data_IF_336324110280
#
_entry.id   IF_336324110280
#
_cell.length_a   1.000
_cell.length_b   1.000
_cell.length_c   1.000
_cell.angle_alpha   90.00
_cell.angle_beta   90.00
_cell.angle_gamma   90.00
#
_symmetry.space_group_name_H-M   'P 1'
#
loop_
_entity.id
_entity.type
_entity.pdbx_description
1 polymer ?
#
# COMPACT_ATOMS: atom_id res chain seq x y z
N UNK A 1 23.44 54.31 31.43
CA UNK A 1 23.50 53.54 30.50
C UNK A 1 23.10 52.28 29.98
N UNK A 2 22.04 51.78 29.79
CA UNK A 2 21.40 50.42 29.58
C UNK A 2 21.10 50.48 28.06
N UNK A 3 22.15 49.32 27.34
CA UNK A 3 21.82 48.80 26.24
C UNK A 3 20.50 47.72 26.02
N UNK A 4 20.12 47.99 25.36
CA UNK A 4 18.45 46.83 24.72
C UNK A 4 19.33 46.37 23.60
N UNK A 5 19.78 45.21 23.81
CA UNK A 5 20.25 43.83 22.54
C UNK A 5 18.58 43.63 22.15
N UNK A 6 18.37 44.10 20.78
CA UNK A 6 17.37 43.66 19.91
C UNK A 6 17.96 42.21 19.20
N UNK A 7 17.74 41.01 19.68
CA UNK A 7 18.49 39.47 18.60
C UNK A 7 17.09 39.43 17.75
N UNK A 8 17.26 39.49 16.51
CA UNK A 8 16.10 39.48 15.41
C UNK A 8 16.32 37.85 15.41
N UNK A 9 15.12 37.14 15.82
CA UNK A 9 15.27 35.57 14.93
C UNK A 9 14.87 35.76 13.86
N UNK A 10 15.48 35.08 13.11
CA UNK A 10 15.52 34.56 11.50
C UNK A 10 15.09 33.30 11.95
N UNK A 11 13.49 32.95 11.41
CA UNK A 11 12.84 31.27 11.56
C UNK A 11 13.48 31.25 10.35
N UNK A 12 14.05 30.57 10.12
CA UNK A 12 14.28 29.65 8.86
C UNK A 12 13.35 28.34 8.72
N UNK A 13 12.46 28.81 7.58
CA UNK A 13 11.22 27.76 7.58
C UNK A 13 11.58 26.26 6.84
N UNK A 14 12.53 25.39 7.89
CA UNK A 14 12.51 23.79 7.09
C UNK A 14 11.41 23.38 6.37
N UNK A 15 11.19 23.63 4.92
CA UNK A 15 10.50 22.66 4.11
C UNK A 15 10.52 21.12 4.76
N UNK A 16 10.24 19.96 5.12
CA UNK A 16 10.59 18.92 4.73
C UNK A 16 10.17 18.35 3.29
N UNK A 17 10.96 18.34 2.62
CA UNK A 17 11.05 17.25 1.82
C UNK A 17 10.95 15.86 1.91
N UNK A 18 9.48 15.75 1.70
CA UNK A 18 9.17 13.94 1.97
C UNK A 18 10.03 13.55 0.67
N UNK A 19 10.50 12.73 0.94
CA UNK A 19 11.38 11.67 0.23
C UNK A 19 10.07 10.91 -0.27
N UNK A 20 10.22 11.37 -1.74
CA UNK A 20 9.76 10.24 -2.69
C UNK A 20 10.06 8.43 -2.47
N UNK A 21 8.91 7.93 -2.60
CA UNK A 21 9.37 6.41 -2.27
C UNK A 21 10.14 5.84 -3.19
N UNK A 22 11.50 5.52 -2.87
CA UNK A 22 12.66 4.71 -3.23
C UNK A 22 12.07 3.63 -4.28
N UNK A 23 12.20 3.69 -5.68
CA UNK A 23 12.07 2.11 -6.70
C UNK A 23 13.42 1.39 -6.31
N UNK A 24 13.50 0.31 -5.95
CA UNK A 24 14.21 -1.04 -5.82
C UNK A 24 14.97 -0.92 -6.90
N UNK A 25 16.22 -1.55 -6.80
CA UNK A 25 17.22 -2.02 -7.68
C UNK A 25 17.07 -2.95 -8.42
N UNK A 26 17.21 -3.63 -9.20
CA UNK A 26 17.09 -4.65 -10.26
C UNK A 26 17.88 -5.89 -9.30
N UNK A 27 18.84 -5.98 -8.85
CA UNK A 27 19.54 -6.78 -7.88
C UNK A 27 17.94 -7.23 -6.58
N UNK A 28 17.92 -5.93 -5.73
CA UNK A 28 17.26 -6.18 -4.70
C UNK A 28 15.26 -6.95 -5.44
N UNK A 29 15.23 -6.64 -6.54
CA UNK A 29 13.96 -7.02 -7.36
C UNK A 29 13.87 -9.00 -7.31
N UNK A 30 15.21 -9.30 -8.04
CA UNK A 30 15.59 -10.62 -8.05
C UNK A 30 15.76 -11.07 -7.12
N UNK A 31 16.23 -10.22 -5.88
CA UNK A 31 16.16 -11.53 -4.34
C UNK A 31 15.05 -11.57 -4.06
N UNK A 32 14.08 -10.18 -3.91
CA UNK A 32 13.20 -10.61 -3.77
C UNK A 32 11.73 -11.60 -4.34
N UNK A 33 12.23 -11.11 -5.46
CA UNK A 33 11.18 -12.44 -5.96
C UNK A 33 12.00 -13.95 -5.67
N UNK A 34 13.15 -14.10 -5.73
CA UNK A 34 13.56 -15.17 -5.20
C UNK A 34 13.39 -15.69 -3.77
N UNK A 35 13.54 -15.08 -3.03
CA UNK A 35 12.83 -15.15 -1.51
C UNK A 35 11.53 -15.33 -1.36
N UNK A 36 10.66 -14.81 -1.75
CA UNK A 36 9.53 -14.68 -1.42
C UNK A 36 8.52 -15.32 -2.76
N UNK A 37 8.69 -16.52 -3.72
CA UNK A 37 8.72 -17.44 -4.47
C UNK A 37 6.87 -17.45 -4.37
N UNK A 38 6.74 -18.28 -3.06
CA UNK A 38 5.02 -18.80 -2.71
C UNK A 38 4.29 -17.35 -2.36
N UNK A 39 4.56 -16.73 -1.80
CA UNK A 39 3.45 -15.48 -2.22
C UNK A 39 3.37 -14.97 -3.10
N UNK A 40 4.18 -14.68 -3.94
CA UNK A 40 4.40 -13.95 -5.33
C UNK A 40 3.70 -14.87 -6.80
N UNK A 41 3.55 -15.72 -6.41
CA UNK A 41 3.07 -17.22 -7.03
C UNK A 41 1.21 -17.05 -6.51
N UNK A 42 1.26 -17.04 -5.04
CA UNK A 42 -0.19 -17.19 -4.81
C UNK A 42 -1.03 -16.27 -5.47
N UNK A 43 -0.35 -14.37 -5.29
CA UNK A 43 -1.17 -13.23 -5.74
C UNK A 43 -1.67 -13.42 -7.23
N UNK A 44 -1.24 -14.42 -8.03
CA UNK A 44 -1.18 -14.60 -9.43
C UNK A 44 -2.44 -15.38 -9.86
N UNK A 45 -2.78 -16.38 -8.52
CA UNK A 45 -4.01 -16.81 -8.62
C UNK A 45 -5.57 -16.73 -8.16
N UNK A 46 -5.12 -15.86 -7.53
CA UNK A 46 -6.63 -14.54 -6.62
C UNK A 46 -7.53 -14.18 -7.49
N UNK A 47 -8.66 -15.16 -7.49
CA UNK A 47 -10.28 -14.69 -7.99
C UNK A 47 -10.27 -12.89 -7.51
N UNK A 48 -10.63 -12.74 -8.51
CA UNK A 48 -10.78 -11.02 -8.57
C UNK A 48 -12.92 -11.06 -7.63
N UNK A 49 -12.64 -10.37 -6.81
CA UNK A 49 -14.13 -10.15 -7.06
C UNK A 49 -14.81 -8.77 -6.74
N UNK A 50 -15.91 -8.81 -7.37
CA UNK A 50 -16.34 -7.01 -7.66
C UNK A 50 -17.10 -7.04 -6.53
N UNK A 51 -16.61 -5.71 -5.61
CA UNK A 51 -17.19 -5.04 -4.66
C UNK A 51 -17.38 -3.94 -4.79
N UNK A 52 -18.21 -3.25 -4.17
CA UNK A 52 -18.69 -1.91 -4.28
C UNK A 52 -17.32 -1.00 -3.69
N UNK A 53 -16.98 0.04 -4.59
CA UNK A 53 -15.20 0.17 -4.45
C UNK A 53 -16.04 1.65 -3.25
N UNK A 54 -15.33 1.60 -2.05
CA UNK A 54 -15.45 2.64 -0.93
C UNK A 54 -14.80 4.30 -1.68
N UNK A 55 -15.71 4.79 -2.08
CA UNK A 55 -14.64 6.57 -2.57
C UNK A 55 -14.36 7.57 -1.57
N UNK A 56 -14.91 7.21 -0.03
CA UNK A 56 -13.92 7.83 0.71
C UNK A 56 -13.58 7.04 2.00
N UNK A 57 -13.28 7.17 3.24
CA UNK A 57 -12.48 6.37 4.55
C UNK A 57 -13.52 5.83 5.37
N UNK A 58 -14.35 6.89 5.19
CA UNK A 58 -15.58 6.74 5.90
C UNK A 58 -16.37 5.19 5.52
N UNK A 59 -16.59 5.52 4.13
CA UNK A 59 -17.55 4.54 3.28
C UNK A 59 -16.73 3.38 3.30
N UNK A 60 -15.40 3.22 3.65
CA UNK A 60 -14.28 1.59 3.52
C UNK A 60 -15.13 0.84 5.08
N UNK A 61 -15.03 1.96 6.29
CA UNK A 61 -15.54 0.94 7.42
C UNK A 61 -17.10 0.26 7.66
N UNK A 62 -17.52 0.72 6.51
CA UNK A 62 -18.70 -0.16 6.40
C UNK A 62 -18.95 -1.14 5.80
N UNK A 63 -17.55 -1.21 4.69
CA UNK A 63 -17.42 -2.55 3.88
C UNK A 63 -16.14 -3.24 4.52
N UNK A 64 -15.98 -3.27 5.68
CA UNK A 64 -14.68 -3.72 6.26
C UNK A 64 -14.66 -5.26 5.91
N UNK A 65 -13.33 -5.69 5.40
CA UNK A 65 -13.47 -7.30 5.31
C UNK A 65 -12.12 -7.43 6.44
N UNK A 66 -12.56 -8.89 6.92
CA UNK A 66 -11.80 -9.76 7.68
C UNK A 66 -10.60 -10.31 6.61
N UNK A 67 -9.39 -9.94 7.00
CA UNK A 67 -8.25 -10.76 6.08
C UNK A 67 -7.87 -11.98 6.94
N UNK A 68 -8.37 -13.15 6.45
CA UNK A 68 -7.81 -14.42 6.88
C UNK A 68 -6.33 -14.85 6.15
N UNK A 69 -6.63 -15.18 4.83
CA UNK A 69 -5.20 -15.57 3.87
C UNK A 69 -5.08 -14.62 2.81
N UNK A 70 -5.97 -14.72 1.89
CA UNK A 70 -6.04 -13.95 0.95
C UNK A 70 -6.97 -13.20 0.19
N UNK A 71 -7.06 -11.73 -0.46
CA UNK A 71 -8.31 -10.82 -0.92
C UNK A 71 -7.69 -10.88 -2.01
N UNK A 72 -8.68 -10.65 -2.96
CA UNK A 72 -8.69 -10.27 -4.35
C UNK A 72 -10.06 -9.10 -4.66
N UNK A 73 -9.72 -8.26 -5.73
CA UNK A 73 -10.59 -7.20 -5.70
C UNK A 73 -10.62 -6.39 -7.06
N UNK A 74 -11.29 -6.20 -7.91
CA UNK A 74 -11.66 -5.52 -8.88
C UNK A 74 -12.28 -4.52 -8.72
N UNK A 75 -11.94 -3.35 -8.89
CA UNK A 75 -12.02 -1.79 -8.15
C UNK A 75 -12.50 -0.74 -9.57
N UNK A 76 -13.10 0.18 -8.68
CA UNK A 76 -13.20 1.14 -10.04
C UNK A 76 -12.86 3.00 -9.13
N UNK A 77 -11.49 3.70 -9.68
CA UNK A 77 -11.04 4.70 -8.65
C UNK A 77 -12.21 5.48 -9.00
N UNK A 78 -12.77 6.42 -8.26
CA UNK A 78 -13.79 7.56 -7.91
C UNK A 78 -13.25 8.42 -8.72
N UNK A 79 -13.80 10.02 -8.77
CA UNK A 79 -13.57 10.84 -9.64
C UNK A 79 -12.17 11.89 -9.52
N UNK A 80 -11.64 11.49 -8.14
CA UNK A 80 -10.54 11.72 -7.91
C UNK A 80 -9.50 10.96 -8.41
N UNK A 81 -9.79 9.91 -8.90
CA UNK A 81 -8.72 8.93 -8.07
C UNK A 81 -8.55 8.23 -7.44
N UNK A 82 -9.63 7.95 -6.64
CA UNK A 82 -9.09 7.38 -5.29
C UNK A 82 -9.83 6.43 -5.53
N UNK A 83 -9.73 5.00 -4.29
CA UNK A 83 -10.38 3.85 -3.61
C UNK A 83 -9.71 3.53 -2.58
N UNK A 84 -10.82 3.05 -1.55
CA UNK A 84 -10.71 2.82 -0.08
C UNK A 84 -10.79 1.58 -0.02
N UNK A 85 -10.04 0.42 0.87
CA UNK A 85 -10.46 -0.55 1.25
C UNK A 85 -9.79 -0.63 3.59
N UNK A 86 -11.05 -1.12 3.85
CA UNK A 86 -10.87 -1.26 5.05
C UNK A 86 -10.41 -2.63 4.98
N UNK A 87 -9.40 -3.23 5.81
CA UNK A 87 -9.38 -4.70 6.37
C UNK A 87 -8.88 -4.95 8.05
N UNK A 88 -9.67 -5.82 8.45
CA UNK A 88 -9.51 -6.20 10.02
C UNK A 88 -8.47 -7.16 9.91
N UNK A 89 -7.13 -6.93 10.81
CA UNK A 89 -6.33 -7.84 10.68
C UNK A 89 -6.77 -8.29 12.08
N UNK A 90 -6.93 -9.84 12.54
CA UNK A 90 -6.57 -10.58 13.47
C UNK A 90 -5.62 -10.68 14.21
N UNK A 91 -4.44 -11.27 13.81
CA UNK A 91 -3.00 -11.53 14.02
C UNK A 91 -2.19 -10.47 14.14
N UNK A 92 -1.49 -10.37 15.69
CA UNK A 92 -0.54 -9.62 15.87
C UNK A 92 0.40 -10.06 14.80
N UNK A 93 1.56 -8.64 14.19
CA UNK A 93 2.57 -8.75 13.61
C UNK A 93 2.37 -9.28 12.48
N UNK A 94 1.19 -9.36 11.14
CA UNK A 94 0.50 -9.74 10.44
C UNK A 94 1.56 -9.46 8.85
N UNK A 95 1.92 -9.89 8.27
CA UNK A 95 3.15 -9.91 7.12
C UNK A 95 2.49 -10.32 5.56
N UNK A 96 2.34 -9.29 5.11
CA UNK A 96 1.02 -9.33 4.36
C UNK A 96 2.14 -8.91 2.77
N UNK A 97 2.15 -9.28 1.29
CA UNK A 97 2.38 -8.87 0.07
C UNK A 97 0.76 -8.09 -0.54
N UNK A 98 0.78 -6.95 -0.75
CA UNK A 98 -0.07 -6.72 -1.68
C UNK A 98 0.19 -6.45 -3.24
N UNK A 99 -0.38 -6.57 -4.11
CA UNK A 99 -0.40 -6.51 -5.35
C UNK A 99 -1.69 -5.55 -6.18
N UNK A 100 -0.86 -4.31 -6.88
CA UNK A 100 -1.52 -3.60 -7.72
C UNK A 100 -1.07 -3.47 -9.06
N UNK A 101 -2.16 -2.50 -10.01
CA UNK A 101 -1.44 -2.30 -11.37
C UNK A 101 -0.17 -1.11 -11.13
N UNK A 102 0.25 -1.41 -12.25
CA UNK A 102 1.49 -0.11 -12.25
C UNK A 102 0.93 1.13 -12.52
N UNK A 103 1.31 1.99 -11.70
CA UNK A 103 1.11 3.66 -11.53
C UNK A 103 0.11 3.78 -10.38
N UNK A 104 -0.69 2.70 -9.84
CA UNK A 104 -1.56 3.23 -8.46
C UNK A 104 -0.23 3.01 -7.19
N UNK A 105 -0.57 3.97 -6.91
CA UNK A 105 0.18 4.44 -6.16
C UNK A 105 -0.77 3.76 -4.73
N UNK A 106 0.10 3.20 -3.53
CA UNK A 106 -0.82 2.51 -2.46
C UNK A 106 0.00 2.97 -1.11
N UNK A 107 -0.82 3.23 -0.18
CA UNK A 107 -0.61 3.50 1.26
C UNK A 107 -1.92 3.14 1.89
N UNK A 108 -0.94 2.41 3.48
CA UNK A 108 -1.66 1.94 4.43
C UNK A 108 -1.62 2.75 5.84
N UNK A 109 -2.57 3.24 6.26
CA UNK A 109 -2.27 3.74 7.70
C UNK A 109 -1.91 3.18 8.65
N UNK A 110 -0.85 3.43 9.81
CA UNK A 110 -0.51 2.66 10.84
C UNK A 110 0.34 1.22 11.05
N UNK A 111 0.52 0.98 9.62
CA UNK A 111 1.61 -0.01 8.87
C UNK A 111 3.03 0.39 8.58
N UNK A 112 3.75 -0.68 8.45
CA UNK A 112 4.91 -0.49 7.76
C UNK A 112 4.89 -1.22 6.41
N UNK A 113 5.79 -0.23 5.61
CA UNK A 113 6.12 -0.71 4.28
C UNK A 113 7.63 -0.92 3.92
N UNK A 114 7.42 -2.21 3.87
CA UNK A 114 8.97 -2.71 4.03
C UNK A 114 9.59 -3.03 2.47
N UNK A 115 8.50 -3.10 2.02
CA UNK A 115 9.31 -3.08 0.24
C UNK A 115 7.96 -2.59 -0.58
N UNK A 116 8.08 -2.07 -1.60
CA UNK A 116 7.41 -1.41 -2.78
C UNK A 116 7.61 -1.25 -3.80
N UNK A 117 6.94 -1.21 -4.82
CA UNK A 117 7.37 -0.82 -5.99
C UNK A 117 8.27 -2.64 -6.95
N UNK A 118 8.08 -3.82 -6.25
CA UNK A 118 8.59 -5.18 -6.78
C UNK A 118 7.68 -5.33 -7.61
N UNK A 119 8.63 -5.47 -9.17
CA UNK A 119 8.02 -6.17 -9.98
C UNK A 119 7.46 -7.85 -9.79
N UNK A 120 6.50 -8.38 -9.76
CA UNK A 120 6.22 -9.73 -9.71
C UNK A 120 6.21 -10.73 -10.99
N UNK A 121 7.85 -11.29 -10.51
CA UNK A 121 8.35 -11.85 -12.21
C UNK A 121 7.08 -13.34 -12.38
N UNK A 122 6.50 -13.49 -11.83
CA UNK A 122 5.60 -14.72 -11.65
C UNK A 122 4.52 -15.33 -12.32
N UNK A 123 4.03 -13.88 -12.62
CA UNK A 123 2.58 -13.31 -13.38
C UNK A 123 2.61 -12.45 -14.52
N UNK A 124 3.43 -12.19 -15.15
CA UNK A 124 3.91 -11.10 -15.95
C UNK A 124 2.66 -10.25 -17.05
N UNK A 125 2.41 -11.68 -17.51
CA UNK A 125 0.50 -11.30 -17.94
C UNK A 125 0.04 -10.39 -16.88
N UNK A 126 -0.35 -10.17 -16.33
CA UNK A 126 -1.13 -9.53 -15.18
C UNK A 126 -0.35 -8.23 -15.04
N UNK A 127 1.01 -7.94 -15.18
CA UNK A 127 1.78 -6.96 -14.83
C UNK A 127 1.57 -6.38 -13.02
N UNK A 128 1.78 -7.15 -12.40
CA UNK A 128 1.51 -6.59 -10.95
C UNK A 128 2.69 -6.17 -10.39
N UNK A 129 2.38 -5.11 -9.36
CA UNK A 129 3.59 -4.56 -8.54
C UNK A 129 3.28 -4.57 -7.36
N UNK A 130 4.22 -5.32 -6.71
CA UNK A 130 4.34 -5.88 -5.01
C UNK A 130 5.12 -5.11 -3.88
N UNK A 131 3.89 -4.96 -2.70
CA UNK A 131 4.31 -4.21 -1.57
C UNK A 131 3.94 -4.94 -1.01
N UNK A 132 5.42 -5.70 0.50
CA UNK A 132 5.67 -5.88 1.56
C UNK A 132 5.10 -5.03 2.61
N UNK A 133 4.34 -5.50 3.06
CA UNK A 133 3.74 -4.97 4.50
C UNK A 133 3.49 -5.45 5.81
N UNK A 134 3.55 -4.81 6.62
CA UNK A 134 3.77 -5.83 8.26
C UNK A 134 2.78 -4.39 9.05
N UNK A 135 2.00 -5.67 9.81
CA UNK A 135 1.12 -4.75 10.71
C UNK A 135 1.84 -4.91 11.91
N UNK A 136 1.16 -4.14 13.43
CA UNK A 136 2.21 -4.39 14.11
C UNK A 136 0.83 -4.61 15.51
N UNK A 137 -0.43 -4.43 15.36
CA UNK A 137 -1.10 -5.04 16.05
C UNK A 137 -2.49 -5.64 15.50
N UNK A 138 -3.57 -6.42 16.21
CA UNK A 138 -4.37 -6.82 15.38
C UNK A 138 -5.46 -5.56 15.58
N UNK A 139 -6.62 -5.22 14.50
CA UNK A 139 -7.35 -3.85 14.51
C UNK A 139 -7.83 -3.35 12.60
N UNK A 140 -8.22 -2.52 12.96
CA UNK A 140 -8.40 -2.05 11.39
C UNK A 140 -7.69 -1.02 11.21
N UNK A 141 -7.59 -1.67 9.64
CA UNK A 141 -6.46 -1.08 9.09
C UNK A 141 -7.05 -0.40 7.34
N UNK A 142 -6.87 1.22 6.79
CA UNK A 142 -7.38 1.57 5.65
C UNK A 142 -6.19 1.72 4.71
N UNK A 143 -6.55 0.75 3.99
CA UNK A 143 -5.80 1.10 2.49
C UNK A 143 -6.48 1.66 1.52
N UNK A 144 -5.39 2.92 0.83
CA UNK A 144 -5.86 3.98 0.32
C UNK A 144 -4.93 3.53 -1.10
N UNK A 145 -5.89 3.18 -2.45
CA UNK A 145 -5.29 3.77 -3.48
C UNK A 145 -5.30 4.51 -4.23
N UNK A 146 -4.20 5.19 -4.87
CA UNK A 146 -4.82 5.98 -6.11
C UNK A 146 -3.90 5.94 -7.41
N UNK A 147 -4.73 6.55 -8.59
CA UNK A 147 -4.35 6.65 -9.63
C UNK A 147 -5.07 7.49 -10.39
N UNK A 148 -5.46 7.76 -11.75
CA UNK A 148 -6.41 8.33 -12.33
C UNK A 148 -8.23 8.09 -12.31
N UNK A 149 -8.37 9.33 -12.52
CA UNK A 149 -10.11 9.30 -12.38
C UNK A 149 -10.62 7.97 -12.76
N UNK A 150 -11.74 7.38 -12.48
CA UNK A 150 -12.65 5.98 -13.19
C UNK A 150 -11.93 5.16 -13.82
N UNK A 151 -10.55 5.17 -13.59
CA UNK A 151 -9.63 3.81 -13.62
C UNK A 151 -10.56 2.44 -13.44
N UNK A 152 -10.29 1.95 -13.79
CA UNK A 152 -10.35 0.16 -12.93
C UNK A 152 -8.83 -0.09 -13.05
N UNK A 153 -8.65 -1.04 -11.66
CA UNK A 153 -7.93 -1.03 -11.16
C UNK A 153 -8.27 -2.77 -10.62
N UNK A 154 -6.97 -3.51 -10.36
CA UNK A 154 -7.12 -4.92 -9.54
C UNK A 154 -6.41 -4.31 -7.93
N UNK A 155 -6.33 -4.91 -7.24
CA UNK A 155 -5.73 -4.87 -5.71
C UNK A 155 -6.03 -6.31 -5.08
N UNK A 156 -4.72 -7.10 -4.86
CA UNK A 156 -4.42 -8.12 -4.29
C UNK A 156 -3.74 -7.87 -3.24
N UNK A 157 -4.04 -9.18 -2.24
CA UNK A 157 -3.12 -9.38 -1.16
C UNK A 157 -3.38 -11.08 -0.78
N UNK A 158 -2.16 -11.28 -0.62
CA UNK A 158 -1.92 -12.81 0.51
C UNK A 158 -0.98 -12.50 1.72
N UNK A 159 -1.24 -13.49 2.89
CA UNK A 159 -0.06 -13.54 3.86
C UNK A 159 1.35 -13.94 3.30
N UNK A 160 2.08 -13.05 3.53
CA UNK A 160 3.41 -13.21 3.42
C UNK A 160 3.71 -14.50 4.46
N UNK A 161 3.75 -16.00 3.89
CA UNK A 161 4.21 -17.21 4.56
C UNK A 161 5.44 -17.09 4.28
N UNK A 162 6.32 -16.99 5.96
CA UNK A 162 7.80 -17.73 5.70
C UNK A 162 7.89 -19.54 5.29
#
# INVERSE_FOLDING_TARGET
MKKTLSVLLSLIASSSAIATPQRPSEAEIQGRNTYFITPYKAICNIDLQYQETANTAEEAIQLEQIFETSLGYALTLNAKGQAYVQLAIKEWNEKMVFATDPNITFTIRDADIKGQYITNNYCLEKNLVLHHVNTHEWGSYIVKLQGKPHQAITFRIVKEQE
#
